data_IF_118264704756
#
_entry.id   IF_118264704756
#
_cell.length_a   1.000
_cell.length_b   1.000
_cell.length_c   1.000
_cell.angle_alpha   90.00
_cell.angle_beta   90.00
_cell.angle_gamma   90.00
#
_symmetry.space_group_name_H-M   'P 1'
#
loop_
_entity.id
_entity.type
_entity.pdbx_description
1 polymer ?
#
# COMPACT_ATOMS: atom_id res chain seq x y z
N UNK A 1 -31.79 15.27 7.71
CA UNK A 1 -30.18 15.57 6.78
C UNK A 1 -30.53 14.09 6.21
N UNK A 2 -30.59 14.40 4.76
CA UNK A 2 -30.69 12.56 4.12
C UNK A 2 -29.32 11.86 4.27
N UNK A 3 -29.92 10.47 4.92
CA UNK A 3 -28.69 10.07 5.93
C UNK A 3 -27.82 9.12 4.95
N UNK A 4 -28.42 9.15 3.39
CA UNK A 4 -28.09 8.43 2.43
C UNK A 4 -27.19 8.95 1.59
N UNK A 5 -27.14 9.90 1.70
CA UNK A 5 -25.48 10.54 0.39
C UNK A 5 -24.10 9.81 0.78
N UNK A 6 -23.60 9.43 0.07
CA UNK A 6 -22.33 8.68 -0.01
C UNK A 6 -21.18 10.38 0.28
N UNK A 7 -19.74 9.25 0.83
CA UNK A 7 -19.04 10.36 0.82
C UNK A 7 -18.00 10.09 -0.11
N UNK A 8 -17.00 10.76 -0.47
CA UNK A 8 -16.25 10.94 -1.08
C UNK A 8 -14.95 10.64 -0.59
N UNK A 9 -14.45 9.42 -0.80
CA UNK A 9 -13.27 9.10 -0.42
C UNK A 9 -12.03 9.30 -0.28
N UNK A 10 -12.32 9.09 -2.73
CA UNK A 10 -11.02 9.23 -3.29
C UNK A 10 -11.56 9.78 -4.59
N UNK A 11 -10.65 10.46 -4.68
CA UNK A 11 -11.07 11.91 -5.86
C UNK A 11 -10.07 10.48 -7.57
N UNK A 12 -11.16 11.29 -8.33
CA UNK A 12 -10.60 10.47 -9.72
C UNK A 12 -8.88 10.31 -10.03
N UNK A 13 -7.99 11.49 -9.81
CA UNK A 13 -6.75 11.82 -10.16
C UNK A 13 -5.88 10.22 -9.01
N UNK A 14 -6.53 10.43 -7.34
CA UNK A 14 -5.91 9.18 -6.60
C UNK A 14 -5.97 7.84 -7.14
N UNK A 15 -8.02 7.92 -7.52
CA UNK A 15 -7.60 6.51 -8.16
C UNK A 15 -7.05 5.70 -9.62
N UNK A 16 -7.01 6.79 -10.19
CA UNK A 16 -6.47 6.91 -11.61
C UNK A 16 -4.55 6.25 -11.17
N UNK A 17 -3.85 7.42 -10.58
CA UNK A 17 -2.46 7.03 -10.22
C UNK A 17 -2.24 5.63 -9.50
N UNK A 18 -2.87 5.59 -8.54
CA UNK A 18 -3.55 3.99 -7.71
C UNK A 18 -3.29 2.93 -9.00
N UNK A 19 -4.30 2.78 -9.93
CA UNK A 19 -4.22 1.90 -10.48
C UNK A 19 -3.11 1.91 -11.51
N UNK A 20 -2.57 2.56 -12.09
CA UNK A 20 -1.10 3.31 -12.62
C UNK A 20 -0.31 1.75 -11.83
N UNK A 21 -0.02 2.26 -10.59
CA UNK A 21 0.88 2.09 -9.44
C UNK A 21 0.30 0.59 -9.78
N UNK A 22 -0.17 -0.20 -9.58
CA UNK A 22 -0.86 -1.55 -9.35
C UNK A 22 -0.84 -2.09 -10.50
N UNK A 23 -1.00 -1.71 -11.99
CA UNK A 23 -0.78 -2.48 -13.14
C UNK A 23 0.90 -2.41 -13.36
N UNK A 24 1.59 -1.42 -12.94
CA UNK A 24 3.30 -1.35 -12.96
C UNK A 24 3.59 -2.46 -11.89
N UNK A 25 3.13 -2.22 -10.95
CA UNK A 25 3.57 -3.57 -9.78
C UNK A 25 3.63 -4.61 -10.41
N UNK A 26 2.13 -4.90 -11.13
CA UNK A 26 2.17 -6.65 -11.83
C UNK A 26 3.48 -6.84 -12.50
N UNK A 27 3.31 -5.88 -13.54
CA UNK A 27 4.46 -6.24 -14.65
C UNK A 27 5.80 -6.23 -13.97
N UNK A 28 6.00 -5.35 -13.08
CA UNK A 28 7.26 -5.57 -12.41
C UNK A 28 7.79 -6.42 -11.47
N UNK A 29 6.38 -7.21 -10.71
CA UNK A 29 5.97 -8.51 -10.59
C UNK A 29 6.74 -9.38 -10.97
N UNK A 30 6.18 -9.78 -11.67
CA UNK A 30 5.81 -10.96 -12.60
C UNK A 30 7.39 -10.94 -13.45
N UNK A 31 7.76 -9.37 -14.13
CA UNK A 31 8.99 -9.53 -14.67
C UNK A 31 10.25 -9.94 -13.41
N UNK A 32 10.34 -9.52 -12.68
CA UNK A 32 11.36 -9.89 -11.68
C UNK A 32 11.13 -11.06 -10.46
N UNK A 33 9.78 -12.07 -10.61
CA UNK A 33 9.88 -13.31 -9.99
C UNK A 33 10.82 -14.08 -11.15
N UNK A 34 10.11 -13.63 -12.79
CA UNK A 34 11.41 -14.28 -13.53
C UNK A 34 12.21 -14.89 -14.06
N UNK A 35 13.05 -13.52 -12.92
CA UNK A 35 14.61 -13.07 -13.21
C UNK A 35 14.88 -13.95 -11.80
N UNK A 36 13.90 -14.32 -10.73
CA UNK A 36 14.29 -14.67 -9.84
C UNK A 36 14.65 -15.96 -9.48
N UNK A 37 13.85 -16.98 -9.89
CA UNK A 37 13.71 -18.22 -10.01
C UNK A 37 13.61 -18.65 -11.25
N UNK A 38 14.52 -20.00 -11.37
CA UNK A 38 14.50 -20.35 -13.08
C UNK A 38 13.09 -21.31 -13.28
N UNK A 39 12.71 -21.59 -12.46
CA UNK A 39 11.32 -22.14 -12.64
C UNK A 39 10.14 -21.20 -13.05
N UNK A 40 10.48 -20.03 -12.53
CA UNK A 40 9.52 -18.54 -13.33
C UNK A 40 9.96 -18.49 -14.17
N UNK A 41 10.68 -18.49 -14.84
CA UNK A 41 11.15 -18.15 -16.16
C UNK A 41 11.02 -18.03 -17.30
N UNK A 42 9.18 -19.20 -17.30
CA UNK A 42 8.46 -18.91 -18.29
C UNK A 42 7.70 -17.67 -18.37
N UNK A 43 7.80 -16.76 -17.42
CA UNK A 43 6.90 -15.75 -17.16
C UNK A 43 7.78 -14.52 -17.97
N UNK A 44 9.01 -14.71 -18.64
CA UNK A 44 9.90 -13.74 -19.89
C UNK A 44 9.05 -14.22 -20.57
N UNK A 45 8.07 -14.92 -21.08
CA UNK A 45 7.77 -14.51 -22.38
C UNK A 45 6.06 -13.71 -22.52
N UNK A 46 5.74 -13.01 -21.42
CA UNK A 46 4.84 -11.80 -21.09
C UNK A 46 5.60 -10.44 -21.57
N UNK A 47 7.04 -10.72 -21.34
CA UNK A 47 7.39 -9.52 -21.61
C UNK A 47 8.37 -9.37 -23.42
N UNK A 48 8.40 -10.45 -24.37
CA UNK A 48 8.68 -10.41 -25.29
C UNK A 48 9.95 -11.42 -24.71
N UNK A 49 10.47 -12.50 -24.12
CA UNK A 49 11.39 -13.24 -23.59
C UNK A 49 12.53 -12.98 -22.49
N UNK A 50 13.37 -13.24 -22.68
CA UNK A 50 14.19 -12.95 -21.32
C UNK A 50 15.64 -11.78 -21.80
N UNK A 51 15.67 -11.59 -23.12
CA UNK A 51 16.35 -10.38 -23.21
C UNK A 51 15.33 -9.15 -22.81
N UNK A 52 14.10 -9.22 -23.69
CA UNK A 52 13.31 -8.12 -23.60
C UNK A 52 12.44 -7.62 -22.05
N UNK A 53 12.68 -8.97 -21.33
CA UNK A 53 11.98 -8.59 -19.74
C UNK A 53 13.27 -8.14 -18.94
N UNK A 54 14.55 -8.38 -19.71
CA UNK A 54 15.76 -7.67 -18.95
C UNK A 54 15.97 -6.21 -19.23
N UNK A 55 15.36 -5.91 -19.85
CA UNK A 55 15.48 -4.35 -20.75
C UNK A 55 14.34 -3.53 -19.61
N UNK A 56 13.34 -3.91 -20.17
CA UNK A 56 11.72 -3.27 -19.45
C UNK A 56 11.80 -3.18 -18.30
N UNK A 57 12.30 -4.41 -17.45
CA UNK A 57 12.01 -4.27 -15.90
C UNK A 57 12.76 -3.08 -15.22
N UNK A 58 13.62 -2.81 -15.79
CA UNK A 58 14.14 -1.49 -14.67
C UNK A 58 13.31 -0.16 -15.01
N UNK A 59 13.00 -0.14 -16.04
CA UNK A 59 11.62 1.23 -16.48
C UNK A 59 10.46 0.95 -15.91
N UNK A 60 10.22 -0.24 -16.16
CA UNK A 60 8.96 -0.44 -15.23
C UNK A 60 8.83 -0.06 -13.70
N UNK A 61 10.24 -0.42 -13.16
CA UNK A 61 10.66 -0.45 -11.99
C UNK A 61 10.60 1.35 -11.48
N UNK A 62 11.12 2.12 -12.43
CA UNK A 62 11.54 3.79 -12.66
C UNK A 62 10.26 4.11 -12.24
N UNK A 63 9.31 3.97 -13.51
CA UNK A 63 7.62 4.55 -14.00
C UNK A 63 6.60 3.89 -13.00
N UNK A 64 6.61 2.75 -12.10
CA UNK A 64 6.41 2.79 -11.14
C UNK A 64 6.36 3.52 -9.69
N UNK A 65 8.12 3.85 -9.32
CA UNK A 65 8.54 4.32 -8.59
C UNK A 65 7.86 6.61 -8.52
N UNK A 66 8.31 7.20 -9.71
CA UNK A 66 7.37 7.82 -10.19
C UNK A 66 6.19 8.07 -9.70
N UNK A 67 5.34 7.30 -10.17
CA UNK A 67 3.90 7.10 -10.26
C UNK A 67 3.29 6.81 -8.47
N UNK A 68 4.44 6.07 -7.67
CA UNK A 68 3.74 5.78 -6.48
C UNK A 68 4.67 7.30 -5.46
N UNK A 69 5.57 7.69 -5.95
CA UNK A 69 5.73 8.73 -4.99
C UNK A 69 4.90 10.28 -5.23
N UNK A 70 4.53 9.91 -6.64
CA UNK A 70 2.42 10.64 -6.38
C UNK A 70 1.68 10.73 -5.77
N UNK A 71 1.54 8.99 -4.98
CA UNK A 71 0.82 8.84 -3.76
C UNK A 71 1.24 9.22 -2.71
N UNK A 72 2.74 8.67 -2.41
CA UNK A 72 3.19 9.34 -0.72
C UNK A 72 2.66 10.73 -0.99
N UNK A 73 3.37 11.50 -1.70
CA UNK A 73 2.87 13.53 -1.75
C UNK A 73 1.64 13.88 -1.06
N UNK A 74 0.89 12.99 -1.57
CA UNK A 74 -0.56 13.20 -1.64
C UNK A 74 -1.16 12.78 0.00
N UNK A 75 -0.75 11.23 0.55
CA UNK A 75 -1.23 10.60 1.47
C UNK A 75 -0.44 10.59 2.62
N UNK A 76 0.77 11.25 2.50
CA UNK A 76 1.42 10.59 3.54
C UNK A 76 1.12 11.76 5.19
N UNK A 77 0.74 12.84 5.30
CA UNK A 77 -0.02 13.83 5.79
C UNK A 77 -1.11 12.52 6.96
N UNK A 78 -1.51 11.58 6.09
CA UNK A 78 -2.40 11.25 6.71
C UNK A 78 -1.90 9.86 7.75
N UNK A 79 -0.57 9.50 6.88
CA UNK A 79 -0.63 8.38 7.28
C UNK A 79 0.73 8.63 8.17
N UNK A 80 0.54 9.49 9.52
CA UNK A 80 1.74 9.45 10.07
C UNK A 80 0.96 8.85 11.59
N UNK A 81 1.84 8.20 12.06
CA UNK A 81 1.60 7.20 13.34
C UNK A 81 1.35 7.91 14.88
N UNK A 82 -0.23 8.17 15.15
CA UNK A 82 -0.19 8.45 15.88
C UNK A 82 -0.13 8.07 17.56
N UNK A 83 -0.35 8.49 19.00
CA UNK A 83 -0.54 7.68 19.89
C UNK A 83 -1.37 6.62 19.72
N UNK A 84 -2.89 7.39 18.99
CA UNK A 84 -4.25 6.18 18.85
C UNK A 84 -3.97 5.02 18.33
N UNK A 85 -2.76 5.27 17.17
CA UNK A 85 -2.69 3.87 15.94
C UNK A 85 -1.94 2.95 17.23
N UNK A 86 -1.13 3.18 18.05
CA UNK A 86 -0.21 2.47 19.07
C UNK A 86 -1.21 1.53 20.09
N UNK A 87 -1.81 2.31 20.92
CA UNK A 87 -3.15 1.75 20.97
C UNK A 87 -4.17 1.04 20.53
N UNK A 88 -4.49 1.39 19.33
CA UNK A 88 -5.15 0.14 18.21
C UNK A 88 -4.31 -1.01 17.74
N UNK A 89 -2.57 -0.87 17.77
CA UNK A 89 -1.81 -2.23 17.40
C UNK A 89 -1.76 -2.82 18.63
N UNK A 90 -1.86 -2.54 19.67
CA UNK A 90 -2.19 -3.50 21.54
C UNK A 90 -3.44 -3.95 21.05
N UNK A 91 -4.50 -4.25 20.40
CA UNK A 91 -5.50 -4.82 20.26
C UNK A 91 -5.82 -5.04 18.70
N UNK A 92 -4.71 -5.66 17.80
CA UNK A 92 -4.64 -6.16 16.64
C UNK A 92 -5.31 -7.31 16.71
N UNK A 93 -5.09 -8.37 17.58
CA UNK A 93 -5.70 -9.67 18.00
C UNK A 93 -7.45 -9.02 18.22
N UNK A 94 -8.06 -8.63 18.23
CA UNK A 94 -9.24 -8.42 18.41
C UNK A 94 -9.64 -7.93 17.08
N UNK A 95 -9.25 -7.25 16.09
CA UNK A 95 -9.24 -6.41 15.03
C UNK A 95 -9.26 -7.92 13.95
N UNK A 96 -8.22 -8.83 14.41
CA UNK A 96 -8.57 -9.94 13.66
C UNK A 96 -9.34 -10.96 14.01
N UNK A 97 -10.17 -10.44 14.68
CA UNK A 97 -11.26 -11.74 15.38
C UNK A 97 -12.56 -11.01 15.13
N UNK A 98 -12.43 -9.64 14.24
CA UNK A 98 -13.94 -8.79 14.28
C UNK A 98 -14.63 -8.29 15.50
N UNK A 99 -14.07 -8.46 16.26
CA UNK A 99 -14.08 -7.49 17.53
C UNK A 99 -14.05 -6.10 17.80
N UNK A 100 -14.65 -5.40 17.74
CA UNK A 100 -14.99 -3.89 17.66
C UNK A 100 -14.60 -3.29 19.30
N UNK A 101 -14.75 -4.13 20.28
CA UNK A 101 -15.18 -3.85 21.66
C UNK A 101 -13.49 -3.65 22.10
N UNK A 102 -13.00 -1.96 22.83
CA UNK A 102 -12.06 -1.76 23.14
C UNK A 102 -11.28 -1.49 22.06
N UNK A 103 -11.20 -1.53 20.74
CA UNK A 103 -10.53 -0.85 19.73
C UNK A 103 -10.85 0.34 19.46
N UNK A 104 -9.44 1.49 19.72
CA UNK A 104 -9.53 3.26 19.88
C UNK A 104 -10.25 3.05 18.76
N UNK A 105 -11.09 4.50 18.29
CA UNK A 105 -11.67 5.10 17.12
C UNK A 105 -10.57 5.42 15.77
N UNK A 106 -10.59 5.20 14.49
CA UNK A 106 -9.82 5.03 13.79
C UNK A 106 -10.08 6.72 12.70
N UNK A 107 -9.31 7.70 12.32
CA UNK A 107 -8.97 8.04 11.50
C UNK A 107 -8.76 8.00 10.09
N UNK A 108 -8.49 8.93 9.02
CA UNK A 108 -8.70 8.55 7.97
C UNK A 108 -8.37 7.09 6.97
N UNK A 109 -7.00 6.39 7.78
CA UNK A 109 -6.70 5.21 7.94
C UNK A 109 -6.46 4.56 9.10
N UNK A 110 -6.47 3.37 9.37
CA UNK A 110 -6.06 2.30 10.80
C UNK A 110 -4.22 2.27 10.32
N UNK A 111 -3.79 2.06 12.00
CA UNK A 111 -2.30 2.03 11.86
C UNK A 111 -1.84 0.65 10.95
N UNK A 112 -2.59 -0.50 10.62
CA UNK A 112 -2.29 -1.65 9.83
C UNK A 112 -1.91 -0.98 8.74
N UNK A 113 -3.12 0.11 7.90
CA UNK A 113 -3.06 1.05 6.77
C UNK A 113 -1.68 1.72 6.59
N UNK A 114 -1.48 2.60 7.89
CA UNK A 114 0.05 3.12 7.93
C UNK A 114 1.19 2.37 7.92
N UNK A 115 1.34 1.37 8.75
CA UNK A 115 2.20 0.38 8.59
C UNK A 115 2.40 -0.10 7.21
N UNK A 116 1.81 -0.61 6.52
CA UNK A 116 1.70 -0.75 5.10
C UNK A 116 2.18 0.08 4.64
N UNK A 117 1.82 1.73 4.17
CA UNK A 117 2.45 2.76 3.19
C UNK A 117 3.85 2.86 3.72
N UNK A 118 4.24 3.10 5.01
CA UNK A 118 5.95 3.23 5.32
C UNK A 118 6.11 2.02 4.92
N UNK A 119 5.78 0.50 5.18
CA UNK A 119 6.87 -0.37 4.52
C UNK A 119 6.70 -0.32 3.22
N UNK A 120 5.91 0.14 2.22
CA UNK A 120 5.64 0.30 0.60
C UNK A 120 6.94 0.97 0.49
N UNK A 121 6.65 2.15 0.96
CA UNK A 121 7.64 3.52 0.65
C UNK A 121 9.22 3.11 1.02
N UNK A 122 9.61 2.25 2.18
CA UNK A 122 10.80 1.70 2.53
C UNK A 122 11.33 0.89 1.73
N UNK A 123 10.71 -0.05 1.10
CA UNK A 123 10.92 -1.10 0.00
C UNK A 123 11.26 -0.45 -1.66
N UNK A 124 10.09 0.56 -1.30
CA UNK A 124 10.18 1.36 -3.01
C UNK A 124 11.83 2.37 -3.09
N UNK A 125 11.92 2.48 -1.82
CA UNK A 125 13.24 3.61 -1.88
C UNK A 125 14.94 2.60 -2.07
N UNK A 126 14.50 1.46 -1.39
CA UNK A 126 15.38 0.41 -1.36
C UNK A 126 15.44 -0.68 -2.66
N UNK A 127 14.60 -0.83 -3.36
CA UNK A 127 14.27 -1.40 -4.77
C UNK A 127 14.82 -0.67 -5.66
N UNK A 128 14.77 1.02 -5.68
CA UNK A 128 15.07 2.56 -6.76
C UNK A 128 16.56 2.04 -6.55
N UNK A 129 17.37 2.23 -5.32
CA UNK A 129 18.51 2.83 -5.07
C UNK A 129 19.50 1.75 -5.42
N UNK A 130 19.22 0.05 -5.17
CA UNK A 130 19.69 -1.15 -5.44
C UNK A 130 19.59 -1.49 -6.91
N UNK A 131 18.12 -0.75 -7.73
CA UNK A 131 17.73 -1.29 -8.96
C UNK A 131 18.64 -0.51 -9.52
N UNK A 132 19.24 0.62 -9.10
CA UNK A 132 20.27 1.60 -10.28
C UNK A 132 21.63 1.38 -10.04
N UNK A 133 22.01 0.28 -9.00
CA UNK A 133 23.11 0.34 -8.48
C UNK A 133 22.94 -1.34 -9.26
N UNK A 134 22.40 -2.41 -9.35
CA UNK A 134 22.87 -3.45 -10.22
C UNK A 134 21.89 -3.26 -11.70
N UNK A 135 21.77 -1.94 -11.95
CA UNK A 135 21.64 -1.55 -13.76
C UNK A 135 22.28 -1.43 -14.52
N UNK A 136 23.04 -2.99 -14.89
CA UNK A 136 24.36 -3.13 -16.01
C UNK A 136 24.53 -2.31 -17.00
N UNK A 137 23.42 -2.13 -18.18
CA UNK A 137 23.72 -1.13 -19.23
C UNK A 137 24.22 0.42 -19.00
N UNK A 138 23.98 1.08 -17.58
CA UNK A 138 24.01 2.45 -17.45
C UNK A 138 24.74 3.12 -16.39
N UNK A 139 24.63 2.00 -15.25
CA UNK A 139 25.34 2.53 -14.00
C UNK A 139 26.20 1.58 -13.05
N UNK A 140 25.75 0.44 -13.62
CA UNK A 140 26.40 -0.80 -12.80
C UNK A 140 28.32 -0.97 -12.61
N UNK A 141 28.76 -0.06 -13.67
CA UNK A 141 29.73 -0.11 -14.17
C UNK A 141 30.90 1.13 -13.05
N UNK A 142 29.94 1.83 -12.53
CA UNK A 142 30.55 2.92 -11.02
C UNK A 142 30.37 2.22 -9.98
N UNK A 143 29.96 0.64 -9.65
CA UNK A 143 30.26 0.28 -8.48
C UNK A 143 31.05 -0.75 -8.23
N UNK A 144 31.71 -1.04 -7.34
CA UNK A 144 32.68 -2.33 -6.74
C UNK A 144 31.68 -3.27 -6.72
N UNK A 145 32.18 -4.36 -7.22
CA UNK A 145 31.94 -5.93 -6.88
C UNK A 145 31.12 -5.97 -5.63
N UNK A 146 31.63 -5.69 -4.24
CA UNK A 146 31.12 -5.56 -3.17
C UNK A 146 29.50 -5.15 -2.90
N UNK A 147 29.15 -3.93 -3.63
CA UNK A 147 28.26 -2.97 -4.03
C UNK A 147 27.17 -3.83 -4.31
N UNK A 148 27.97 -4.21 -5.59
CA UNK A 148 26.88 -4.72 -6.61
C UNK A 148 26.14 -5.96 -6.03
N UNK A 149 26.92 -7.20 -5.27
CA UNK A 149 26.65 -8.07 -4.45
C UNK A 149 25.16 -7.92 -3.62
N UNK A 150 26.03 -6.61 -2.78
CA UNK A 150 24.69 -5.94 -1.66
C UNK A 150 23.36 -5.64 -1.87
N UNK A 151 23.99 -4.91 -2.95
CA UNK A 151 22.27 -4.40 -4.23
C UNK A 151 21.75 -5.62 -4.47
N UNK A 152 22.11 -6.68 -5.11
CA UNK A 152 21.39 -7.52 -5.73
C UNK A 152 20.69 -8.27 -4.66
N UNK A 153 21.26 -8.42 -3.05
CA UNK A 153 20.58 -8.94 -1.87
C UNK A 153 19.50 -8.36 -1.40
N UNK A 154 20.07 -7.18 -1.44
CA UNK A 154 18.86 -6.08 -1.33
C UNK A 154 17.82 -5.78 -2.16
N UNK A 155 17.81 -5.68 -3.37
CA UNK A 155 16.52 -5.70 -4.05
C UNK A 155 15.69 -6.57 -3.94
N UNK A 156 16.14 -8.03 -3.96
CA UNK A 156 15.59 -9.19 -3.76
C UNK A 156 14.57 -9.37 -2.41
N UNK A 157 15.32 -9.41 -1.26
CA UNK A 157 14.73 -8.67 -0.19
C UNK A 157 13.68 -7.93 0.16
N UNK A 158 13.56 -6.75 -0.83
CA UNK A 158 12.89 -5.53 -0.62
C UNK A 158 11.42 -6.27 -1.75
N UNK A 159 11.74 -6.43 -2.74
CA UNK A 159 10.94 -6.98 -3.64
C UNK A 159 10.12 -8.06 -3.07
N UNK A 160 11.02 -9.10 -2.31
CA UNK A 160 9.73 -10.47 -1.37
C UNK A 160 9.12 -9.02 -0.26
N UNK A 161 9.63 -8.77 0.26
CA UNK A 161 8.62 -7.76 1.21
C UNK A 161 7.38 -7.24 0.98
N UNK A 162 7.94 -6.49 -0.60
CA UNK A 162 7.25 -5.52 -0.83
C UNK A 162 5.68 -6.58 -1.82
N UNK A 163 5.93 -8.04 -2.16
CA UNK A 163 5.06 -8.51 -2.50
C UNK A 163 4.25 -9.20 -1.74
N UNK A 164 4.56 -9.78 -0.94
CA UNK A 164 4.17 -9.80 0.48
C UNK A 164 3.13 -9.21 0.67
N UNK A 165 3.54 -7.80 0.83
CA UNK A 165 2.89 -6.82 2.02
C UNK A 165 1.52 -5.81 0.57
N UNK A 166 1.98 -6.47 -0.67
CA UNK A 166 0.92 -6.09 -1.55
C UNK A 166 -0.32 -6.82 -1.46
N UNK A 167 0.37 -8.45 -1.32
CA UNK A 167 -0.87 -9.75 -1.08
C UNK A 167 -1.75 -9.26 0.25
N UNK A 168 -1.17 -8.73 1.09
CA UNK A 168 -1.93 -8.45 2.21
C UNK A 168 -2.84 -7.38 1.98
N UNK A 169 -2.20 -6.59 1.24
CA UNK A 169 -2.88 -5.30 0.90
C UNK A 169 -4.38 -5.35 0.57
N UNK A 170 -4.05 -6.02 -0.72
CA UNK A 170 -5.39 -7.09 -1.91
C UNK A 170 -6.14 -7.65 -0.91
N UNK A 171 -5.94 -8.56 -0.13
CA UNK A 171 -6.38 -9.37 0.88
C UNK A 171 -7.31 -8.30 1.87
N UNK A 172 -6.68 -7.47 2.57
CA UNK A 172 -7.29 -6.56 3.37
C UNK A 172 -8.57 -5.85 2.93
N UNK A 173 -8.10 -5.64 1.70
CA UNK A 173 -9.19 -4.57 0.57
C UNK A 173 -10.79 -5.55 0.06
N UNK A 174 -10.74 -7.01 0.17
CA UNK A 174 -11.18 -7.79 0.06
C UNK A 174 -12.19 -7.92 1.23
N UNK A 175 -11.78 -8.28 2.43
CA UNK A 175 -12.21 -8.83 3.66
C UNK A 175 -13.34 -7.46 3.82
N UNK A 176 -12.59 -6.26 3.83
CA UNK A 176 -13.73 -5.21 4.47
C UNK A 176 -14.23 -4.82 3.26
N UNK A 177 -15.60 -5.08 3.28
CA UNK A 177 -16.31 -5.00 2.25
C UNK A 177 -16.78 -3.51 2.16
N UNK A 178 -16.40 -3.19 0.59
CA UNK A 178 -16.83 -1.65 0.37
C UNK A 178 -15.62 -0.72 0.09
N UNK A 179 -14.48 -1.85 0.61
CA UNK A 179 -13.14 -0.87 0.24
C UNK A 179 -12.80 -0.87 -1.10
N UNK A 180 -13.04 -1.90 -1.76
CA UNK A 180 -12.74 -2.03 -3.13
C UNK A 180 -13.72 -0.94 -4.11
N UNK A 181 -14.96 -0.98 -3.74
CA UNK A 181 -16.30 0.42 -4.24
C UNK A 181 -15.61 1.29 -3.96
N UNK A 182 -14.88 1.65 -2.91
CA UNK A 182 -13.87 3.03 -2.95
C UNK A 182 -13.05 2.86 -3.74
N UNK A 183 -12.25 2.36 -3.86
CA UNK A 183 -11.21 2.26 -4.94
C UNK A 183 -11.52 2.47 -6.24
N UNK A 184 -12.33 1.38 -6.78
CA UNK A 184 -12.70 1.69 -8.41
C UNK A 184 -13.81 2.65 -8.91
N UNK A 185 -14.72 3.36 -7.37
CA UNK A 185 -15.81 4.38 -7.58
C UNK A 185 -15.54 5.67 -6.83
N UNK A 186 -14.77 5.69 -6.11
CA UNK A 186 -14.30 6.96 -5.22
C UNK A 186 -15.45 7.01 -4.29
N UNK A 187 -16.33 6.30 -4.13
CA UNK A 187 -17.28 6.74 -3.10
C UNK A 187 -17.41 5.56 -1.78
N UNK A 188 -18.04 6.09 -0.60
CA UNK A 188 -18.41 5.37 0.52
C UNK A 188 -19.51 5.61 1.31
N UNK A 189 -20.29 4.40 1.56
CA UNK A 189 -21.26 4.60 2.64
C UNK A 189 -21.48 5.36 3.83
N UNK A 190 -22.09 6.29 4.33
CA UNK A 190 -21.96 6.49 5.74
C UNK A 190 -21.77 5.79 6.48
N UNK A 191 -22.52 4.37 6.74
CA UNK A 191 -22.26 3.48 7.74
C UNK A 191 -20.83 2.74 7.41
N UNK A 192 -20.14 2.66 6.24
CA UNK A 192 -19.06 2.10 6.35
C UNK A 192 -17.89 2.98 7.14
N UNK A 193 -18.26 4.39 6.76
CA UNK A 193 -17.19 5.28 7.57
C UNK A 193 -17.17 5.31 8.51
N UNK A 194 -18.51 5.32 9.40
CA UNK A 194 -18.93 5.08 10.70
C UNK A 194 -18.03 4.10 11.31
N UNK A 195 -18.52 2.85 10.75
CA UNK A 195 -17.94 1.68 11.12
C UNK A 195 -16.33 1.38 11.13
N UNK A 196 -15.57 1.90 9.97
CA UNK A 196 -14.27 1.47 10.02
C UNK A 196 -13.03 2.69 10.19
N UNK A 197 -14.10 3.87 10.19
CA UNK A 197 -13.25 5.37 10.42
C UNK A 197 -13.70 6.40 10.87
N UNK A 198 -14.46 5.87 12.06
CA UNK A 198 -15.16 6.67 13.05
C UNK A 198 -14.60 8.68 13.13
N UNK A 199 -13.09 8.32 13.53
CA UNK A 199 -13.02 9.92 13.92
C UNK A 199 -13.24 10.81 12.59
N UNK A 200 -13.01 9.85 11.22
CA UNK A 200 -12.71 10.72 9.81
C UNK A 200 -14.11 10.96 9.66
N UNK A 201 -15.02 9.90 9.78
CA UNK A 201 -16.77 10.52 9.47
C UNK A 201 -17.15 11.21 9.98
N UNK A 202 -16.45 11.50 11.58
CA UNK A 202 -17.05 12.87 12.05
C UNK A 202 -16.25 13.80 11.44
N UNK A 203 -14.65 13.82 11.08
CA UNK A 203 -14.26 15.40 10.91
C UNK A 203 -14.99 15.61 9.39
N UNK A 204 -15.70 14.76 8.59
CA UNK A 204 -16.05 15.05 7.14
C UNK A 204 -17.63 15.40 6.99
N UNK A 205 -18.19 15.05 8.35
CA UNK A 205 -19.62 15.29 8.43
C UNK A 205 -19.90 16.05 9.29
N UNK A 206 -18.98 16.67 10.47
CA UNK A 206 -19.21 18.04 11.18
C UNK A 206 -20.19 17.38 12.19
N UNK A 207 -20.28 15.53 12.61
CA UNK A 207 -20.68 14.97 13.70
C UNK A 207 -19.93 15.40 14.98
N UNK A 208 -20.38 15.98 15.87
CA UNK A 208 -19.88 16.11 17.42
C UNK A 208 -20.19 15.40 18.64
N UNK A 209 -20.92 14.39 18.17
CA UNK A 209 -21.74 13.25 19.15
C UNK A 209 -20.68 12.70 19.87
N UNK A 210 -20.79 13.08 21.27
CA UNK A 210 -19.54 12.58 22.16
C UNK A 210 -19.61 11.40 22.31
N UNK A 211 -18.57 10.39 22.58
CA UNK A 211 -18.68 9.03 22.88
C UNK A 211 -19.26 8.75 24.13
N UNK A 212 -20.69 8.65 24.39
CA UNK A 212 -21.05 7.54 25.55
C UNK A 212 -20.18 6.73 25.96
N UNK A 213 -18.93 7.04 26.70
CA UNK A 213 -18.43 5.89 27.43
C UNK A 213 -19.47 5.46 28.59
N UNK A 214 -20.11 4.32 28.66
CA UNK A 214 -20.96 4.05 29.45
C UNK A 214 -21.03 4.28 30.90
N UNK A 215 -22.24 5.21 31.10
CA UNK A 215 -22.27 5.21 32.60
C UNK A 215 -22.72 4.10 33.09
N UNK A 216 -21.74 3.37 33.65
CA UNK A 216 -22.51 2.27 34.44
C UNK A 216 -23.26 3.04 35.66
N UNK A 217 -24.81 2.79 35.38
CA UNK A 217 -25.97 2.64 36.34
C UNK A 217 -25.13 1.74 37.35
N UNK A 218 -25.12 1.86 38.47
CA UNK A 218 -23.95 0.88 39.75
C UNK A 218 -23.53 1.15 41.23
#
# INVERSE_FOLDING_TARGET
MNDNKPILRYNANERSNHWIVAILFVLAGLSGLALFHPALFWLSHLFGGGPWTRILHPFIGVAMFVFFLGLVLRFWRANFITANDRLWLRRIDRVMLNKEEGVPPIGKYNAGQKLLFWTLLACMLVLLVSGVVIWRAWFSHYFDIGAIRLATLLHALAAFVLILSIIVHIYAGIWIKGSIGAMLHGWVSRAWARKHHELWYREVTGDKTPHNHGRKEG
#
